data_IF_641600880066
#
_entry.id   IF_641600880066
#
_cell.length_a   1.000
_cell.length_b   1.000
_cell.length_c   1.000
_cell.angle_alpha   90.00
_cell.angle_beta   90.00
_cell.angle_gamma   90.00
#
_symmetry.space_group_name_H-M   'P 1'
#
loop_
_entity.id
_entity.type
_entity.pdbx_description
1 polymer ?
#
# COMPACT_ATOMS: atom_id res chain seq x y z
N UNK A 1 -5.09 -30.55 23.27
CA UNK A 1 -4.46 -29.37 22.33
C UNK A 1 -3.46 -30.02 21.89
N UNK A 2 -3.04 -30.86 20.56
CA UNK A 2 -1.67 -31.32 19.89
C UNK A 2 -1.04 -29.83 19.99
N UNK A 3 0.41 -29.95 19.32
CA UNK A 3 1.33 -29.13 18.87
C UNK A 3 1.05 -28.19 17.60
N UNK A 4 0.65 -28.92 16.69
CA UNK A 4 0.28 -29.02 15.54
C UNK A 4 -1.34 -27.78 15.15
N UNK A 5 -1.88 -27.95 16.45
CA UNK A 5 -3.54 -26.92 16.51
C UNK A 5 -2.62 -26.12 16.81
N UNK A 6 -2.03 -26.05 18.25
CA UNK A 6 -1.54 -24.43 18.57
C UNK A 6 -0.73 -23.85 17.37
N UNK A 7 0.75 -24.46 16.21
CA UNK A 7 0.96 -24.06 15.53
C UNK A 7 0.25 -22.99 14.23
N UNK A 8 -0.73 -24.25 13.78
CA UNK A 8 -2.07 -23.64 12.82
C UNK A 8 -2.74 -22.64 13.81
N UNK A 9 -3.06 -22.48 14.97
CA UNK A 9 -3.87 -21.49 15.05
C UNK A 9 -3.29 -20.20 15.03
N UNK A 10 -1.80 -20.10 15.87
CA UNK A 10 -0.99 -18.96 15.75
C UNK A 10 -0.72 -18.48 13.98
N UNK A 11 -0.58 -19.46 12.88
CA UNK A 11 -0.20 -18.60 11.67
C UNK A 11 -1.41 -18.43 11.03
N UNK A 12 -2.75 -18.96 11.75
CA UNK A 12 -4.15 -18.08 11.23
C UNK A 12 -3.93 -16.86 12.24
N UNK A 13 -3.99 -16.59 12.93
CA UNK A 13 -4.30 -15.40 13.81
C UNK A 13 -3.13 -14.38 12.98
N UNK A 14 -1.71 -14.84 12.85
CA UNK A 14 -0.83 -13.71 11.87
C UNK A 14 -0.90 -13.36 11.07
N UNK A 15 -1.32 -13.96 10.10
CA UNK A 15 -2.64 -13.98 8.77
C UNK A 15 -3.71 -13.07 9.05
N UNK A 16 -4.19 -13.20 9.93
CA UNK A 16 -5.31 -12.30 10.33
C UNK A 16 -5.18 -11.50 10.77
N UNK A 17 -4.19 -10.94 11.81
CA UNK A 17 -3.68 -9.87 11.86
C UNK A 17 -3.45 -8.96 11.02
N UNK A 18 -2.67 -9.04 9.91
CA UNK A 18 -2.19 -8.37 9.07
C UNK A 18 -3.20 -8.03 8.30
N UNK A 19 -4.67 -8.78 7.55
CA UNK A 19 -5.56 -8.84 6.80
C UNK A 19 -6.69 -7.34 7.68
N UNK A 20 -6.75 -7.43 9.22
CA UNK A 20 -7.36 -6.47 9.90
C UNK A 20 -6.62 -5.23 10.19
N UNK A 21 -5.61 -5.20 9.92
CA UNK A 21 -4.65 -4.03 9.68
C UNK A 21 -5.00 -3.10 8.32
N UNK A 22 -4.65 -3.85 7.45
CA UNK A 22 -5.17 -3.33 6.15
C UNK A 22 -6.75 -3.33 6.43
N UNK A 23 -7.52 -3.96 6.46
CA UNK A 23 -9.00 -3.11 6.34
C UNK A 23 -9.00 -1.70 7.82
N UNK A 24 -8.76 -1.70 8.31
CA UNK A 24 -8.71 -0.41 9.04
C UNK A 24 -8.08 0.73 8.48
N UNK A 25 -6.95 0.57 8.04
CA UNK A 25 -6.66 1.44 6.62
C UNK A 25 -7.48 1.73 5.70
N UNK A 26 -8.24 1.30 4.98
CA UNK A 26 -8.90 1.29 4.14
C UNK A 26 -10.27 1.85 4.45
N UNK A 27 -10.84 1.66 5.44
CA UNK A 27 -12.13 1.96 6.60
C UNK A 27 -11.78 3.23 6.39
N UNK A 28 -10.02 4.04 7.36
CA UNK A 28 -9.81 5.32 7.31
C UNK A 28 -9.87 6.10 6.27
N UNK A 29 -9.34 5.42 5.52
CA UNK A 29 -9.44 6.44 4.17
C UNK A 29 -10.73 7.04 3.33
N UNK A 30 -11.57 5.94 3.52
CA UNK A 30 -12.85 5.63 3.02
C UNK A 30 -13.65 6.72 3.45
N UNK A 31 -13.43 6.80 5.12
CA UNK A 31 -14.14 8.15 5.82
C UNK A 31 -13.11 9.43 5.30
N UNK A 32 -12.25 9.42 5.05
CA UNK A 32 -11.52 10.59 5.05
C UNK A 32 -12.49 11.48 3.85
N UNK A 33 -12.25 10.26 2.83
CA UNK A 33 -13.29 10.11 1.08
C UNK A 33 -14.34 11.14 1.31
N UNK A 34 -14.99 10.78 2.22
CA UNK A 34 -16.60 11.02 2.45
C UNK A 34 -16.42 12.29 2.74
N UNK A 35 -15.36 12.39 4.24
CA UNK A 35 -15.70 14.19 4.07
C UNK A 35 -14.56 15.03 3.70
N UNK A 36 -13.97 14.91 2.34
CA UNK A 36 -13.31 15.94 1.46
C UNK A 36 -14.02 15.64 0.34
N UNK A 37 -14.55 16.90 0.26
CA UNK A 37 -15.28 17.08 -1.16
C UNK A 37 -14.57 17.96 -2.46
N UNK A 38 -12.84 17.54 -2.22
CA UNK A 38 -11.82 18.63 -2.74
C UNK A 38 -10.48 18.45 -2.44
N UNK A 39 -10.13 16.98 -2.19
CA UNK A 39 -9.23 16.79 -2.33
C UNK A 39 -7.82 17.26 -3.50
N UNK A 40 -7.72 17.92 -3.91
CA UNK A 40 -6.31 18.85 -4.96
C UNK A 40 -4.88 18.47 -3.71
N UNK A 41 -4.04 17.39 -4.33
CA UNK A 41 -2.61 16.80 -3.42
C UNK A 41 -1.67 17.56 -4.16
N UNK A 42 -1.36 19.26 -4.27
CA UNK A 42 -0.21 18.68 -5.46
C UNK A 42 0.91 17.74 -5.08
N UNK A 43 1.35 17.11 -6.22
CA UNK A 43 1.89 16.12 -6.19
C UNK A 43 3.32 15.89 -7.04
N UNK A 44 4.39 17.09 -6.76
CA UNK A 44 5.35 17.10 -7.11
C UNK A 44 6.01 16.15 -6.18
N UNK A 45 6.50 16.46 -4.99
CA UNK A 45 7.11 16.10 -3.97
C UNK A 45 6.71 14.56 -3.62
N UNK A 46 5.44 14.28 -3.77
CA UNK A 46 4.76 13.00 -3.52
C UNK A 46 5.09 12.21 -4.29
N UNK A 47 5.26 12.49 -5.70
CA UNK A 47 5.73 11.68 -7.12
C UNK A 47 7.23 11.29 -6.63
N UNK A 48 8.23 12.01 -6.05
CA UNK A 48 9.49 11.56 -5.71
C UNK A 48 9.75 10.73 -4.83
N UNK A 49 8.71 10.53 -3.51
CA UNK A 49 8.92 9.50 -2.73
C UNK A 49 8.14 7.82 -2.94
N UNK A 50 7.41 8.15 -4.18
CA UNK A 50 6.88 6.66 -4.64
C UNK A 50 7.94 6.15 -5.17
N UNK A 51 8.51 6.90 -6.24
CA UNK A 51 9.62 6.82 -6.73
C UNK A 51 10.59 5.85 -6.11
N UNK A 52 11.30 6.62 -4.99
CA UNK A 52 12.29 6.36 -4.15
C UNK A 52 11.75 5.10 -3.39
N UNK A 53 10.76 4.79 -3.25
CA UNK A 53 10.22 3.46 -2.40
C UNK A 53 10.34 2.36 -3.31
N UNK A 54 9.78 2.57 -4.66
CA UNK A 54 9.52 1.35 -5.55
C UNK A 54 11.03 0.99 -6.15
N UNK A 55 12.20 2.19 -6.54
CA UNK A 55 13.53 2.01 -7.13
C UNK A 55 14.44 1.36 -5.33
N UNK A 56 14.30 1.23 -4.39
CA UNK A 56 14.66 0.86 -3.42
C UNK A 56 14.15 -0.61 -3.10
N UNK A 57 12.83 -0.60 -3.55
CA UNK A 57 12.31 -2.16 -3.72
C UNK A 57 12.58 -3.00 -4.49
N UNK A 58 12.84 -2.26 -5.90
CA UNK A 58 13.57 -2.84 -7.00
C UNK A 58 15.04 -3.55 -6.63
N UNK A 59 15.95 -2.72 -6.26
CA UNK A 59 17.12 -2.99 -5.73
C UNK A 59 17.16 -4.14 -4.54
N UNK A 60 16.04 -4.59 -4.04
CA UNK A 60 16.03 -5.88 -3.02
C UNK A 60 15.54 -7.16 -3.42
N UNK A 61 14.31 -6.48 -4.93
CA UNK A 61 14.40 -7.83 -5.95
C UNK A 61 12.80 -8.42 -5.08
N UNK A 62 12.54 -7.34 -5.04
CA UNK A 62 10.81 -7.10 -4.63
C UNK A 62 10.08 -7.09 -5.67
N UNK A 63 9.42 -7.76 -6.02
CA UNK A 63 8.52 -7.82 -7.62
C UNK A 63 6.94 -7.29 -7.61
N UNK A 64 6.30 -7.61 -6.26
CA UNK A 64 5.36 -7.42 -5.70
C UNK A 64 5.08 -6.70 -4.47
N UNK A 65 4.52 -4.93 -4.89
CA UNK A 65 4.15 -4.04 -4.00
C UNK A 65 2.84 -3.89 -4.37
N UNK A 66 1.87 -3.32 -3.34
CA UNK A 66 0.71 -2.61 -3.31
C UNK A 66 0.55 -1.26 -2.73
N UNK A 67 -0.81 -0.76 -3.43
CA UNK A 67 -0.68 0.07 -2.70
C UNK A 67 -1.05 0.92 -1.23
N UNK A 68 -1.54 -0.42 -0.74
CA UNK A 68 -1.28 0.24 1.21
C UNK A 68 -0.30 -0.45 1.82
N UNK A 69 0.55 -1.12 0.95
CA UNK A 69 2.49 -0.99 1.15
C UNK A 69 3.00 0.38 1.51
N UNK A 70 2.74 0.78 0.02
CA UNK A 70 3.27 2.27 -0.75
C UNK A 70 2.71 3.01 0.57
N UNK A 71 1.31 3.41 1.18
CA UNK A 71 0.50 4.14 1.83
C UNK A 71 1.86 3.81 3.26
N UNK A 72 1.72 2.82 3.84
CA UNK A 72 3.05 1.95 5.33
C UNK A 72 3.59 3.13 5.37
N UNK A 73 4.71 2.60 3.41
CA UNK A 73 6.10 3.16 3.77
C UNK A 73 6.34 4.95 3.46
N UNK A 74 5.17 5.31 2.59
CA UNK A 74 5.18 6.80 2.57
C UNK A 74 4.37 7.74 3.20
N UNK A 75 3.46 7.14 3.62
CA UNK A 75 2.23 7.74 5.07
C UNK A 75 2.08 8.95 4.31
N UNK A 76 1.64 8.53 2.60
CA UNK A 76 1.02 9.34 1.74
C UNK A 76 -0.55 8.56 1.66
N UNK A 77 -1.83 9.49 1.65
CA UNK A 77 -3.07 9.07 1.06
C UNK A 77 -3.54 8.03 0.12
N UNK A 78 -4.27 7.11 0.11
CA UNK A 78 -3.80 6.22 -0.50
C UNK A 78 -4.65 6.51 -2.03
N UNK A 79 -5.36 7.45 -2.53
CA UNK A 79 -5.77 8.28 -3.54
C UNK A 79 -4.74 8.97 -3.89
N UNK A 80 -3.70 9.46 -3.45
CA UNK A 80 -2.58 10.32 -4.04
C UNK A 80 -1.59 9.33 -4.71
N UNK A 81 -1.18 8.24 -3.95
CA UNK A 81 -0.67 7.12 -4.60
C UNK A 81 -1.22 6.32 -5.40
N UNK A 82 -2.79 6.31 -5.93
CA UNK A 82 -3.00 5.42 -6.57
C UNK A 82 -2.89 6.37 -8.21
N UNK A 83 -2.87 7.87 -7.58
CA UNK A 83 -2.74 8.77 -8.88
C UNK A 83 -1.21 8.82 -9.35
N UNK A 84 -0.26 8.67 -8.57
CA UNK A 84 0.85 8.67 -8.83
C UNK A 84 1.26 6.92 -9.30
N UNK A 85 0.79 6.29 -9.36
CA UNK A 85 0.87 4.61 -9.64
C UNK A 85 0.26 4.82 -11.19
N UNK A 86 -0.95 5.52 -11.24
CA UNK A 86 -1.35 5.76 -12.78
C UNK A 86 -0.44 6.36 -13.45
N UNK A 87 -0.07 7.70 -13.17
CA UNK A 87 1.23 8.30 -14.17
C UNK A 87 2.53 7.28 -14.35
N UNK A 88 2.95 6.90 -12.94
CA UNK A 88 4.52 6.26 -13.22
C UNK A 88 4.02 5.11 -14.21
N UNK A 89 3.22 4.42 -14.37
CA UNK A 89 2.44 3.71 -15.42
C UNK A 89 2.36 4.12 -16.99
N UNK A 90 1.45 4.83 -16.86
CA UNK A 90 1.25 6.10 -18.20
C UNK A 90 3.27 6.07 -18.70
N UNK A 91 4.08 6.66 -17.81
CA UNK A 91 5.20 7.20 -17.81
C UNK A 91 5.92 5.72 -18.81
N UNK A 92 5.82 4.79 -18.22
CA UNK A 92 5.94 2.87 -18.65
C UNK A 92 7.06 2.83 -17.85
N UNK A 93 7.20 3.77 -16.08
CA UNK A 93 8.27 3.39 -15.30
C UNK A 93 7.42 2.09 -14.34
N UNK A 94 6.48 1.83 -14.19
CA UNK A 94 5.61 0.27 -13.84
C UNK A 94 5.45 -0.17 -14.90
N UNK A 95 5.59 -1.42 -15.10
CA UNK A 95 4.84 -2.33 -15.79
C UNK A 95 3.67 -3.23 -14.87
N UNK A 96 2.27 -3.17 -14.94
CA UNK A 96 1.77 -4.34 -14.21
C UNK A 96 2.72 -5.37 -13.97
N UNK A 97 2.26 -5.41 -12.37
CA UNK A 97 2.65 -6.30 -12.18
C UNK A 97 1.11 -7.82 -12.13
N UNK A 98 0.78 -8.22 -12.99
CA UNK A 98 0.13 -9.32 -13.77
C UNK A 98 0.06 -10.44 -12.61
#
# INVERSE_FOLDING_TARGET
MTYVEIQKNNFETTALQSLLQRIEILEKELEELKKSSELIVEDKGAKLIIQGIIQSLKSKDIKEIDVIDLHTKSNLPLIQISKIMEELETEGMVKEIE
#
